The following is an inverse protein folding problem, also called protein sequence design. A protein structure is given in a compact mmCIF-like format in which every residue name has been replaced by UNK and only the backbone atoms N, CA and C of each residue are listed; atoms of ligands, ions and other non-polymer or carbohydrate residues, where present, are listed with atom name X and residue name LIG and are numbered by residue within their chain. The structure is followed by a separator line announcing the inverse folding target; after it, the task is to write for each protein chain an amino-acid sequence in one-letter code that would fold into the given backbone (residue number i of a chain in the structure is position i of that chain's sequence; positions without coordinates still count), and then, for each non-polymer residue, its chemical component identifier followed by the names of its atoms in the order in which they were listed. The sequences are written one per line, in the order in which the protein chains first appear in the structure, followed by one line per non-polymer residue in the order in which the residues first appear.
data_IF_984962693327
#
_entry.id   IF_984962693327
#
_cell.length_a   1.000
_cell.length_b   1.000
_cell.length_c   1.000
_cell.angle_alpha   90.00
_cell.angle_beta   90.00
_cell.angle_gamma   90.00
#
_symmetry.space_group_name_H-M   'P 1'
#
loop_
_entity.id
_entity.type
_entity.pdbx_description
1 polymer ?
#
# COMPACT_ATOMS: atom_id res chain seq x y z
N UNK A 1 -21.97 10.92 -11.38
CA UNK A 1 -21.43 9.31 -10.88
C UNK A 1 -20.22 9.46 -9.97
N UNK A 2 -20.65 9.29 -8.89
CA UNK A 2 -20.32 8.78 -7.99
C UNK A 2 -19.26 7.19 -8.29
N UNK A 3 -18.27 7.85 -8.52
CA UNK A 3 -16.74 6.61 -8.54
C UNK A 3 -16.89 5.90 -7.19
N UNK A 4 -17.75 4.73 -6.97
CA UNK A 4 -17.51 3.72 -5.79
C UNK A 4 -16.07 3.10 -5.84
N UNK A 5 -15.11 3.96 -4.90
CA UNK A 5 -13.71 3.75 -4.80
C UNK A 5 -14.04 2.54 -4.06
N UNK A 6 -12.75 1.78 -4.26
CA UNK A 6 -12.62 0.54 -3.71
C UNK A 6 -12.45 1.10 -2.11
N UNK A 7 -12.15 2.19 -1.74
CA UNK A 7 -11.78 2.76 -0.52
C UNK A 7 -13.19 2.80 0.42
N UNK A 8 -14.24 3.33 -0.58
CA UNK A 8 -15.44 3.43 0.67
C UNK A 8 -16.25 2.64 1.14
N UNK A 9 -15.29 1.36 0.48
CA UNK A 9 -16.03 0.28 1.25
C UNK A 9 -15.52 -0.71 2.91
N UNK A 10 -14.29 0.00 2.83
CA UNK A 10 -13.53 -0.35 3.93
C UNK A 10 -13.39 0.43 4.85
N UNK A 11 -14.84 0.66 5.93
CA UNK A 11 -15.07 1.33 6.85
C UNK A 11 -14.56 0.40 8.08
N UNK A 12 -14.66 -0.79 7.99
CA UNK A 12 -14.15 -1.60 9.22
C UNK A 12 -12.70 -1.52 9.62
N UNK A 13 -12.01 -0.90 8.90
CA UNK A 13 -10.25 -1.03 9.26
C UNK A 13 -10.14 0.24 10.28
N UNK A 14 -11.32 0.91 10.57
CA UNK A 14 -11.08 2.10 11.81
C UNK A 14 -11.51 1.49 12.25
N UNK A 15 -12.29 0.65 13.23
CA UNK A 15 -12.88 0.33 13.92
C UNK A 15 -11.83 -0.30 14.94
N UNK A 16 -11.79 0.32 16.03
CA UNK A 16 -11.38 0.14 17.42
C UNK A 16 -12.03 -1.54 17.93
N UNK A 17 -10.85 -2.31 18.48
CA UNK A 17 -11.52 -3.71 18.30
C UNK A 17 -10.89 -4.07 19.83
N UNK A 18 -11.53 -4.31 20.65
CA UNK A 18 -11.15 -4.79 22.10
C UNK A 18 -11.77 -6.49 21.97
N UNK A 19 -10.46 -7.24 22.76
CA UNK A 19 -11.54 -8.49 23.37
C UNK A 19 -13.39 -8.45 23.97
N UNK A 20 -13.52 -9.69 23.38
CA UNK A 20 -15.31 -9.49 23.94
C UNK A 20 -15.41 -9.87 25.05
N UNK A 21 -16.02 -9.23 25.92
CA UNK A 21 -16.29 -9.32 27.61
C UNK A 21 -17.42 -10.23 28.07
N UNK A 22 -18.32 -10.35 26.98
CA UNK A 22 -19.70 -10.93 27.45
C UNK A 22 -19.58 -12.77 27.04
N UNK A 23 -19.96 -13.52 27.98
CA UNK A 23 -19.59 -15.02 28.01
C UNK A 23 -20.56 -15.77 27.33
N UNK A 24 -21.91 -14.95 26.91
CA UNK A 24 -22.54 -15.93 25.83
C UNK A 24 -21.97 -15.82 24.56
N UNK A 25 -21.35 -14.47 24.23
CA UNK A 25 -21.19 -14.45 22.81
C UNK A 25 -19.17 -15.03 22.72
N UNK A 26 -18.75 -14.91 23.59
CA UNK A 26 -17.61 -15.95 23.55
C UNK A 26 -18.24 -17.59 23.30
N UNK A 27 -18.62 -18.19 24.28
CA UNK A 27 -19.39 -19.31 24.14
C UNK A 27 -19.86 -19.52 22.33
N UNK A 28 -20.09 -18.74 21.92
CA UNK A 28 -20.49 -18.19 19.89
C UNK A 28 -19.32 -18.10 19.42
N UNK A 29 -18.28 -18.15 19.68
CA UNK A 29 -16.73 -17.74 19.31
C UNK A 29 -16.82 -16.22 18.56
N UNK A 30 -17.44 -14.89 19.56
CA UNK A 30 -17.10 -14.25 18.86
C UNK A 30 -16.07 -13.75 20.41
N UNK A 31 -15.23 -13.72 19.84
CA UNK A 31 -13.57 -12.97 20.72
C UNK A 31 -13.33 -11.84 20.54
N UNK A 32 -14.11 -10.84 19.18
CA UNK A 32 -13.75 -9.75 19.56
C UNK A 32 -15.22 -8.86 19.80
N UNK A 33 -14.55 -7.39 20.21
CA UNK A 33 -15.91 -6.53 19.66
C UNK A 33 -15.84 -5.23 19.03
N UNK A 34 -16.51 -4.45 18.33
CA UNK A 34 -16.01 -3.31 18.04
C UNK A 34 -16.38 -2.26 18.72
N UNK A 35 -15.60 -1.59 19.79
CA UNK A 35 -15.19 -0.41 20.50
C UNK A 35 -15.60 1.15 20.31
N UNK A 36 -15.23 1.55 18.66
CA UNK A 36 -15.34 2.89 18.34
C UNK A 36 -14.46 2.85 16.95
N UNK A 37 -13.92 3.97 16.30
CA UNK A 37 -13.82 4.27 15.34
C UNK A 37 -12.46 5.04 15.45
N UNK A 38 -11.23 4.73 14.81
CA UNK A 38 -10.52 5.93 15.68
C UNK A 38 -10.50 6.87 14.62
N UNK A 39 -10.28 8.43 15.43
CA UNK A 39 -10.82 10.07 14.62
C UNK A 39 -9.67 9.76 13.72
N UNK A 40 -7.98 9.22 13.46
CA UNK A 40 -6.95 9.68 12.77
C UNK A 40 -6.85 9.26 11.67
N UNK A 41 -7.78 8.03 11.16
CA UNK A 41 -7.59 7.75 10.21
C UNK A 41 -8.17 7.94 8.58
N UNK A 42 -8.31 9.56 8.65
CA UNK A 42 -8.78 10.42 7.56
C UNK A 42 -7.69 11.69 7.52
N UNK A 43 -6.87 11.85 6.70
CA UNK A 43 -6.08 13.20 6.43
C UNK A 43 -6.96 14.48 6.01
N UNK A 44 -6.71 15.81 6.57
CA UNK A 44 -7.13 17.17 6.04
C UNK A 44 -6.53 17.54 4.89
N UNK A 45 -6.77 18.67 4.14
CA UNK A 45 -5.92 18.90 2.95
C UNK A 45 -4.80 19.37 3.40
N UNK A 46 -4.66 20.21 4.88
CA UNK A 46 -3.68 20.35 5.32
C UNK A 46 -2.86 19.78 5.81
N UNK A 47 -3.07 18.48 6.49
CA UNK A 47 -1.97 17.41 6.56
C UNK A 47 -1.31 17.05 5.38
N UNK A 48 -1.62 16.75 4.62
CA UNK A 48 -1.33 16.13 3.58
C UNK A 48 -0.64 17.21 2.39
N UNK A 49 -0.80 18.40 2.57
CA UNK A 49 0.07 19.22 1.94
C UNK A 49 1.28 19.43 2.75
N UNK A 50 1.48 18.84 4.06
CA UNK A 50 2.64 19.41 4.72
C UNK A 50 3.49 18.30 4.77
N UNK A 51 2.80 16.72 4.67
CA UNK A 51 3.34 16.05 4.32
C UNK A 51 4.16 15.73 2.65
N UNK A 52 3.18 16.20 1.79
CA UNK A 52 3.91 16.70 0.29
C UNK A 52 4.94 17.69 0.41
N UNK A 53 4.92 18.91 1.22
CA UNK A 53 6.01 19.48 1.59
C UNK A 53 6.96 19.00 2.27
N UNK A 54 7.28 17.98 3.35
CA UNK A 54 8.44 17.07 3.75
C UNK A 54 8.68 16.51 2.61
N UNK A 55 8.09 15.38 1.68
CA UNK A 55 8.49 14.81 0.50
C UNK A 55 8.90 14.93 -0.53
N UNK A 56 9.19 16.48 -0.52
CA UNK A 56 9.18 17.36 -1.62
C UNK A 56 8.50 17.12 -3.33
N UNK A 57 7.40 16.34 -3.26
CA UNK A 57 6.33 15.99 -4.24
C UNK A 57 5.27 16.07 -3.69
N UNK A 58 4.40 16.16 -5.20
CA UNK A 58 2.72 16.33 -5.05
C UNK A 58 2.11 15.22 -5.45
N UNK A 59 1.53 14.70 -4.63
CA UNK A 59 1.45 13.11 -4.51
C UNK A 59 -0.32 13.01 -5.84
N UNK A 60 -0.18 11.95 -7.03
CA UNK A 60 -1.34 11.96 -7.16
C UNK A 60 -3.07 12.61 -6.66
N UNK A 61 -3.55 13.41 -7.36
CA UNK A 61 -5.13 13.24 -7.26
C UNK A 61 -5.94 11.61 -6.74
N UNK A 62 -5.47 10.87 -6.74
CA UNK A 62 -6.27 9.45 -6.51
C UNK A 62 -5.73 9.17 -5.06
N UNK A 63 -4.27 9.06 -5.31
CA UNK A 63 -3.46 8.88 -4.07
C UNK A 63 -3.82 9.36 -2.44
N UNK A 64 -4.25 10.85 -3.04
CA UNK A 64 -4.50 12.13 -1.77
C UNK A 64 -6.00 11.97 -1.15
N UNK A 65 -6.92 11.34 -2.51
CA UNK A 65 -8.29 10.65 -2.26
C UNK A 65 -8.44 9.78 -1.09
N UNK A 66 -7.18 8.50 -1.52
CA UNK A 66 -7.47 7.67 -0.13
C UNK A 66 -6.90 8.05 1.07
N UNK A 67 -6.00 8.84 1.32
CA UNK A 67 -5.49 9.83 2.58
C UNK A 67 -6.80 10.36 3.24
N UNK A 68 -7.60 10.73 2.38
CA UNK A 68 -8.96 11.47 3.18
C UNK A 68 -9.59 10.87 3.74
N UNK A 69 -9.88 9.75 3.41
CA UNK A 69 -10.83 8.44 3.85
C UNK A 69 -9.78 7.22 4.09
N UNK A 70 -8.81 6.79 4.38
CA UNK A 70 -7.97 6.23 4.71
C UNK A 70 -6.24 6.69 5.33
N UNK A 71 -5.89 6.43 6.09
CA UNK A 71 -4.28 6.95 6.04
C UNK A 71 -3.69 5.58 6.72
N UNK A 72 -3.45 4.56 5.74
CA UNK A 72 -2.77 3.40 5.62
C UNK A 72 -3.18 2.43 6.46
N UNK A 73 -2.62 1.37 6.64
CA UNK A 73 -3.04 0.60 7.50
C UNK A 73 -4.10 -0.94 6.23
N UNK A 74 -4.47 -1.85 6.76
CA UNK A 74 -4.90 -3.09 6.16
C UNK A 74 -6.02 -2.90 4.73
N UNK A 75 -5.51 -3.78 3.96
CA UNK A 75 -6.49 -3.64 2.49
C UNK A 75 -7.02 -5.05 2.42
N UNK A 76 -8.12 -5.56 2.50
CA UNK A 76 -8.11 -6.78 1.70
C UNK A 76 -7.31 -7.11 0.49
N UNK A 77 -7.23 -8.51 0.21
CA UNK A 77 -6.11 -9.08 -0.89
C UNK A 77 -6.96 -8.21 -2.47
N UNK A 78 -6.25 -7.07 -3.10
CA UNK A 78 -6.83 -6.16 -4.40
C UNK A 78 -6.10 -7.03 -5.39
N UNK A 79 -6.99 -7.04 -6.21
CA UNK A 79 -6.22 -7.66 -7.79
C UNK A 79 -6.22 -6.15 -8.57
N UNK A 80 -5.33 -6.56 -9.82
CA UNK A 80 -5.16 -5.58 -10.65
C UNK A 80 -5.00 -6.46 -12.51
N UNK A 81 -6.06 -5.91 -12.84
CA UNK A 81 -7.14 -6.44 -14.30
C UNK A 81 -8.12 -6.00 -14.86
N UNK A 82 -9.09 -6.99 -15.35
CA UNK A 82 -9.93 -6.65 -16.02
C UNK A 82 -11.53 -6.75 -14.96
N UNK A 83 -11.86 -6.32 -14.18
CA UNK A 83 -13.18 -6.33 -13.06
C UNK A 83 -14.15 -7.12 -13.48
N UNK A 84 -14.27 -6.92 -15.03
CA UNK A 84 -15.06 -7.68 -15.84
C UNK A 84 -15.25 -9.36 -16.41
N UNK A 85 -13.95 -9.49 -15.98
CA UNK A 85 -13.28 -10.61 -16.65
C UNK A 85 -12.11 -11.24 -15.62
N UNK A 86 -12.27 -11.40 -14.35
CA UNK A 86 -10.92 -11.83 -13.52
C UNK A 86 -10.99 -13.19 -13.62
N UNK A 87 -8.76 -13.26 -13.40
CA UNK A 87 -8.49 -14.19 -14.12
C UNK A 87 -7.58 -14.56 -12.56
N UNK A 88 -6.97 -15.61 -12.39
CA UNK A 88 -6.20 -16.37 -10.89
C UNK A 88 -4.79 -15.89 -11.16
N UNK A 89 -4.40 -15.19 -12.29
CA UNK A 89 -3.03 -14.54 -12.71
C UNK A 89 -3.20 -12.99 -12.88
N UNK A 90 -4.13 -12.80 -12.70
CA UNK A 90 -4.44 -11.03 -12.26
C UNK A 90 -3.08 -10.75 -11.03
N UNK A 91 -2.61 -9.49 -11.26
CA UNK A 91 -1.35 -8.99 -10.44
C UNK A 91 -1.99 -8.72 -8.58
N UNK A 92 -1.61 -9.19 -8.28
CA UNK A 92 -1.76 -8.78 -6.70
C UNK A 92 -0.78 -7.25 -6.15
N UNK A 93 -1.22 -5.91 -6.86
CA UNK A 93 -0.72 -5.02 -6.87
C UNK A 93 0.30 -4.89 -5.09
N UNK A 94 -0.39 -4.78 -4.19
CA UNK A 94 -0.20 -4.83 -2.87
C UNK A 94 0.49 -6.11 -2.41
N UNK A 95 1.74 -5.63 -1.56
CA UNK A 95 2.01 -6.64 -0.58
C UNK A 95 1.42 -7.54 0.10
N UNK A 96 1.35 -8.99 0.17
CA UNK A 96 0.30 -9.40 0.81
C UNK A 96 0.81 -10.00 1.98
N UNK A 97 2.11 -9.69 2.41
CA UNK A 97 2.86 -10.36 4.12
C UNK A 97 2.18 -9.39 5.13
N UNK A 98 1.87 -7.85 4.59
CA UNK A 98 1.68 -7.26 6.03
C UNK A 98 0.20 -6.05 5.24
N UNK A 99 -0.54 -6.58 3.84
CA UNK A 99 -1.51 -5.62 3.83
C UNK A 99 -1.56 -4.49 3.62
N UNK A 100 -0.69 -3.74 3.85
CA UNK A 100 -0.36 -2.35 4.68
C UNK A 100 0.26 -1.57 3.20
N UNK A 101 -1.14 -0.40 2.95
CA UNK A 101 -0.34 1.00 2.50
C UNK A 101 0.12 1.72 3.88
N UNK A 102 0.99 2.37 3.48
CA UNK A 102 1.92 2.94 4.69
C UNK A 102 0.86 4.16 4.50
N UNK A 103 0.83 4.13 5.83
CA UNK A 103 0.57 5.59 6.37
C UNK A 103 0.96 6.95 6.37
N UNK A 104 0.54 8.35 5.64
CA UNK A 104 1.45 8.99 4.77
C UNK A 104 2.53 9.73 5.89
N UNK A 105 2.67 9.46 7.05
CA UNK A 105 3.49 10.06 7.82
C UNK A 105 4.87 9.38 7.87
N UNK A 106 4.43 7.53 7.29
CA UNK A 106 5.72 7.02 6.95
C UNK A 106 5.79 6.36 5.42
N UNK A 107 5.38 7.22 4.50
CA UNK A 107 5.69 7.25 3.13
C UNK A 107 6.98 7.47 3.31
N UNK A 108 8.29 7.65 2.70
CA UNK A 108 9.15 8.11 2.41
C UNK A 108 9.85 7.78 0.85
N UNK A 109 11.28 8.14 0.30
CA UNK A 109 11.98 7.45 -0.22
C UNK A 109 12.45 6.10 -0.21
N UNK A 110 12.02 5.28 -1.20
CA UNK A 110 12.52 3.96 -0.98
C UNK A 110 13.51 3.40 -0.51
N UNK A 111 15.00 4.39 -0.84
CA UNK A 111 16.09 3.90 0.10
C UNK A 111 16.13 4.47 1.52
N UNK A 112 15.03 4.80 2.07
CA UNK A 112 14.85 5.23 3.92
C UNK A 112 13.85 3.65 4.16
N UNK A 113 13.42 3.38 3.24
CA UNK A 113 11.89 2.24 3.77
C UNK A 113 12.66 1.17 3.39
N UNK A 114 13.27 0.83 2.76
CA UNK A 114 13.81 -0.60 2.25
C UNK A 114 14.50 -1.63 3.28
N UNK A 115 15.72 -0.48 3.84
CA UNK A 115 16.59 -1.57 4.88
C UNK A 115 16.25 -1.59 6.02
N UNK A 116 14.98 -1.05 6.58
CA UNK A 116 14.29 -0.72 7.69
C UNK A 116 13.42 -1.83 7.70
N UNK A 117 12.67 -2.38 6.70
CA UNK A 117 11.78 -3.75 6.20
C UNK A 117 12.76 -4.84 6.14
N UNK A 118 13.96 -4.53 5.47
CA UNK A 118 14.79 -5.62 5.39
C UNK A 118 15.20 -6.50 6.96
N UNK A 119 15.32 -5.52 7.70
CA UNK A 119 16.35 -5.45 9.02
C UNK A 119 15.41 -6.04 9.78
N UNK A 120 14.10 -5.24 9.96
CA UNK A 120 13.23 -6.17 10.38
C UNK A 120 12.36 -7.86 10.50
N UNK A 121 13.15 -7.99 9.20
CA UNK A 121 12.82 -9.50 8.22
C UNK A 121 13.96 -10.45 8.91
N UNK A 122 15.24 -10.16 9.22
CA UNK A 122 16.59 -10.32 9.78
C UNK A 122 17.01 -11.36 8.04
N UNK A 123 16.77 -10.24 6.81
CA UNK A 123 16.68 -10.12 5.73
C UNK A 123 18.84 -9.57 5.26
N UNK A 124 19.11 -9.15 6.43
CA UNK A 124 20.62 -8.45 6.42
C UNK A 124 20.27 -7.03 6.10
N UNK A 125 21.72 -6.22 6.21
CA UNK A 125 21.61 -4.83 5.60
C UNK A 125 21.89 -4.90 4.48
N UNK A 126 21.06 -4.18 3.87
CA UNK A 126 21.02 -3.83 2.20
C UNK A 126 21.15 -2.20 2.13
N UNK A 127 22.64 -1.82 1.88
CA UNK A 127 22.68 -0.83 0.92
C UNK A 127 21.79 0.00 -0.73
N UNK A 128 20.93 0.67 -0.14
CA UNK A 128 20.24 1.30 -1.09
C UNK A 128 21.01 2.91 -1.22
N UNK A 129 21.94 3.31 -1.39
CA UNK A 129 22.34 4.82 -1.56
C UNK A 129 22.25 5.03 -2.54
N UNK A 130 22.07 4.06 -3.46
CA UNK A 130 22.17 4.25 -4.74
C UNK A 130 20.76 4.42 -5.60
N UNK A 131 19.97 4.12 -5.04
CA UNK A 131 18.60 4.09 -5.16
C UNK A 131 18.52 6.18 -5.51
N UNK A 132 17.49 6.04 -6.33
CA UNK A 132 16.77 7.69 -6.73
C UNK A 132 15.89 8.20 -5.38
N UNK A 133 16.30 8.98 -5.21
CA UNK A 133 15.19 10.25 -3.91
C UNK A 133 13.94 10.30 -4.50
N UNK A 134 13.69 9.74 -5.90
CA UNK A 134 12.49 10.38 -6.60
C UNK A 134 11.78 8.96 -6.79
N UNK A 135 12.16 7.92 -5.96
CA UNK A 135 11.14 6.47 -5.65
C UNK A 135 10.64 6.77 -4.28
N UNK A 136 9.31 7.07 -4.33
CA UNK A 136 8.89 7.24 -2.94
C UNK A 136 7.55 5.98 -2.99
N UNK A 137 8.16 5.41 -1.80
CA UNK A 137 7.42 3.96 -1.68
C UNK A 137 5.97 4.70 -0.66
N UNK A 138 5.19 4.18 -1.15
CA UNK A 138 3.61 4.17 -1.09
C UNK A 138 2.69 2.74 -0.01
N UNK A 139 3.68 1.63 -0.53
CA UNK A 139 3.26 0.41 0.44
C UNK A 139 4.51 -0.29 0.48
N UNK A 140 5.33 -1.40 1.33
CA UNK A 140 6.26 -1.47 1.53
C UNK A 140 5.94 -2.92 2.39
N UNK A 141 7.02 -4.35 2.22
CA UNK A 141 6.47 -5.21 2.49
C UNK A 141 7.43 -6.15 2.14
N UNK A 142 8.35 -6.18 3.66
CA UNK A 142 9.87 -7.49 2.80
C UNK A 142 10.33 -7.05 1.91
N UNK A 143 10.44 -7.87 0.73
CA UNK A 143 10.68 -7.61 -0.83
C UNK A 143 10.01 -7.15 -1.92
N UNK A 144 8.68 -6.89 -1.66
CA UNK A 144 7.96 -6.09 -1.88
C UNK A 144 7.85 -4.64 -2.01
N UNK A 145 7.17 -3.53 -2.63
CA UNK A 145 6.57 -2.15 -2.55
C UNK A 145 6.55 -1.76 -3.85
N UNK A 146 5.04 -0.82 -3.17
CA UNK A 146 4.22 0.24 -4.51
C UNK A 146 5.08 1.36 -4.42
N UNK A 147 5.75 2.09 -5.12
CA UNK A 147 6.60 3.12 -5.89
C UNK A 147 5.64 3.94 -6.48
N UNK A 148 6.01 5.22 -6.39
CA UNK A 148 5.57 6.51 -6.94
C UNK A 148 6.89 6.95 -7.84
N UNK A 149 7.09 7.36 -8.86
CA UNK A 149 8.35 6.90 -9.70
C UNK A 149 8.44 8.64 -10.20
N UNK A 150 8.99 9.55 -9.57
CA UNK A 150 9.00 11.08 -9.92
C UNK A 150 10.20 11.21 -10.69
N UNK A 151 11.02 10.12 -11.68
CA UNK A 151 12.10 10.69 -12.02
C UNK A 151 12.15 11.28 -13.35
N UNK A 152 10.73 11.09 -14.04
CA UNK A 152 10.34 11.81 -15.35
C UNK A 152 9.71 12.72 -15.30
N UNK A 153 9.53 13.38 -13.85
CA UNK A 153 8.54 14.27 -14.03
C UNK A 153 7.41 14.40 -12.69
N UNK A 154 6.75 15.81 -12.40
CA UNK A 154 5.63 16.28 -11.14
C UNK A 154 4.09 14.84 -11.47
N UNK A 155 4.59 14.22 -12.67
CA UNK A 155 3.41 12.96 -12.74
C UNK A 155 4.07 11.80 -12.61
N UNK A 156 3.80 11.18 -11.46
CA UNK A 156 4.59 9.76 -11.85
C UNK A 156 4.11 8.54 -12.09
N UNK A 157 5.30 7.60 -12.43
CA UNK A 157 4.80 6.35 -12.78
C UNK A 157 4.07 5.79 -11.61
N UNK A 158 3.44 4.41 -11.53
CA UNK A 158 3.71 3.74 -10.58
C UNK A 158 3.58 2.35 -10.64
N UNK A 159 4.74 1.85 -9.68
CA UNK A 159 4.89 0.31 -10.08
C UNK A 159 5.02 -0.65 -8.95
N UNK A 160 4.55 -2.01 -9.02
CA UNK A 160 5.10 -2.87 -7.99
C UNK A 160 6.50 -3.74 -8.17
N UNK A 161 7.60 -2.96 -7.58
CA UNK A 161 8.78 -3.79 -7.29
C UNK A 161 9.22 -4.67 -6.56
N UNK A 162 9.72 -5.96 -6.78
CA UNK A 162 10.44 -6.76 -6.40
C UNK A 162 11.66 -7.07 -5.92
N UNK A 163 12.76 -7.30 -4.94
CA UNK A 163 13.62 -7.30 -4.35
C UNK A 163 14.13 -8.43 -3.88
N UNK A 164 14.41 -9.31 -4.54
CA UNK A 164 14.97 -10.75 -4.39
C UNK A 164 15.99 -10.64 -3.57
N UNK A 165 15.45 -10.88 -2.21
CA UNK A 165 16.64 -11.27 -1.18
C UNK A 165 17.95 -12.82 -1.63
N UNK A 166 17.45 -13.44 -2.30
CA UNK A 166 18.37 -14.72 -2.96
C UNK A 166 19.34 -14.19 -4.10
N UNK A 167 19.37 -12.82 -4.88
CA UNK A 167 20.10 -12.52 -5.59
C UNK A 167 21.17 -11.64 -4.43
N UNK A 168 22.63 -11.81 -5.51
CA UNK A 168 23.66 -11.53 -4.79
C UNK A 168 23.76 -9.69 -5.04
N UNK A 169 23.14 -9.18 -6.03
CA UNK A 169 22.61 -7.57 -5.61
C UNK A 169 20.81 -7.40 -6.19
N UNK A 170 20.38 -7.31 -5.04
CA UNK A 170 18.83 -7.29 -5.66
C UNK A 170 18.50 -5.65 -6.12
N UNK A 171 19.12 -5.00 -6.43
CA UNK A 171 19.01 -3.55 -6.89
C UNK A 171 19.36 -3.14 -8.66
N UNK A 172 20.67 -4.33 -8.78
CA UNK A 172 20.48 -4.10 -9.92
C UNK A 172 19.88 -4.48 -10.75
N UNK A 173 18.90 -4.73 -11.23
CA UNK A 173 17.71 -5.58 -12.08
C UNK A 173 16.78 -5.46 -11.55
N UNK A 174 15.60 -4.88 -10.48
CA UNK A 174 14.71 -4.76 -10.19
C UNK A 174 13.71 -4.51 -11.12
N UNK A 175 14.11 -3.03 -11.36
CA UNK A 175 13.15 -2.71 -12.71
C UNK A 175 13.06 -3.24 -14.11
N UNK A 176 13.54 -4.31 -14.32
CA UNK A 176 13.54 -5.49 -15.34
C UNK A 176 13.12 -6.55 -15.22
N UNK A 177 12.47 -6.64 -13.69
CA UNK A 177 12.52 -8.07 -12.78
C UNK A 177 11.02 -8.51 -13.59
N UNK A 178 10.83 -9.90 -13.91
CA UNK A 178 9.56 -10.67 -14.44
C UNK A 178 8.24 -10.16 -13.25
N UNK A 179 8.54 -9.88 -12.14
CA UNK A 179 7.36 -9.55 -11.16
C UNK A 179 7.22 -8.10 -11.09
N UNK A 180 8.11 -7.21 -11.47
CA UNK A 180 8.22 -6.21 -11.35
C UNK A 180 7.12 -5.65 -12.74
N UNK A 181 6.10 -4.73 -12.17
CA UNK A 181 5.12 -4.33 -12.95
C UNK A 181 4.84 -3.06 -12.43
N UNK A 182 4.33 -1.93 -14.10
CA UNK A 182 4.99 -1.31 -14.31
C UNK A 182 3.52 -0.10 -14.53
N UNK A 183 2.64 0.40 -14.16
CA UNK A 183 1.42 1.79 -14.83
C UNK A 183 2.14 2.75 -14.88
N UNK A 184 1.38 3.26 -16.05
CA UNK A 184 1.78 4.47 -16.64
C UNK A 184 1.33 5.52 -16.02
N UNK A 185 0.55 5.70 -14.90
CA UNK A 185 0.67 6.67 -13.45
C UNK A 185 -0.68 6.41 -13.05
N UNK A 186 -0.99 6.74 -11.78
CA UNK A 186 -2.32 6.17 -10.45
C UNK A 186 -3.36 6.45 -11.06
N UNK A 187 -3.95 7.10 -11.95
CA UNK A 187 -5.14 6.94 -12.62
C UNK A 187 -5.61 5.35 -13.39
N UNK A 188 -4.79 5.14 -13.87
CA UNK A 188 -4.24 3.34 -14.78
C UNK A 188 -4.57 2.37 -13.80
N UNK A 189 -3.52 2.55 -12.42
CA UNK A 189 -3.27 1.71 -11.24
C UNK A 189 -5.04 1.54 -10.35
N UNK A 190 -5.50 2.70 -10.16
CA UNK A 190 -7.05 2.74 -9.61
C UNK A 190 -7.62 1.96 -10.42
N UNK A 191 -7.65 2.05 -11.42
CA UNK A 191 -9.33 1.81 -12.34
C UNK A 191 -8.65 0.04 -12.51
N UNK A 192 -7.81 -1.04 -12.55
CA UNK A 192 -7.71 -1.80 -12.60
C UNK A 192 -7.69 -2.22 -11.31
N UNK A 193 -8.43 -1.92 -10.13
CA UNK A 193 -7.70 -2.24 -9.10
C UNK A 193 -9.65 -3.04 -8.70
N UNK A 194 -9.52 -4.28 -8.25
CA UNK A 194 -11.21 -4.66 -7.61
C UNK A 194 -10.19 -5.74 -7.10
N UNK A 195 -11.95 -6.12 -6.03
CA UNK A 195 -11.80 -7.04 -5.31
C UNK A 195 -12.76 -8.20 -5.98
N UNK A 196 -11.54 -9.50 -5.76
CA UNK A 196 -12.17 -10.29 -6.06
C UNK A 196 -12.87 -11.51 -5.15
N UNK A 197 -13.82 -11.17 -5.04
CA UNK A 197 -14.93 -12.23 -3.98
C UNK A 197 -15.14 -13.63 -4.78
N UNK A 198 -14.17 -14.55 -4.28
CA UNK A 198 -14.36 -15.67 -4.25
C UNK A 198 -15.70 -15.99 -3.05
N UNK A 199 -16.23 -16.25 -3.39
CA UNK A 199 -17.96 -17.01 -3.16
C UNK A 199 -17.29 -18.41 -2.73
N UNK A 200 -16.58 -18.68 -1.71
CA UNK A 200 -16.49 -20.17 -1.32
C UNK A 200 -17.82 -20.94 -1.07
#
# INVERSE_FOLDING_TARGET
MEVNNIFTWYLDQHTEIEPETDPELIKQRVWQRRVGVKDSGRLTEAQIAAQEDRLGVRLPMPWRNVYKHFNGGWVGTLYWGDMSNPHSSDVVPIPQATHQYLALEDVAPLRERLPAEWEDLDQGNLDCSNLDPRLIAIACAGSEAILLDYREGASPRVCKAFFSKYEDDPLAAWETDRSTVWWPNMAVFFRGLYLQNRAA
#
